data_IF_317147894124
#
_entry.id   IF_317147894124
#
_cell.length_a   1.000
_cell.length_b   1.000
_cell.length_c   1.000
_cell.angle_alpha   90.00
_cell.angle_beta   90.00
_cell.angle_gamma   90.00
#
_symmetry.space_group_name_H-M   'P 1'
#
loop_
_entity.id
_entity.type
_entity.pdbx_description
1 polymer ?
#
# COMPACT_ATOMS: atom_id res chain seq x y z
N UNK A 1 -10.85 -8.00 6.68
CA UNK A 1 -9.47 -7.57 6.14
C UNK A 1 -9.12 -7.84 4.74
N UNK A 2 -9.83 -9.06 4.54
CA UNK A 2 -9.60 -9.73 2.72
C UNK A 2 -10.06 -8.35 1.48
N UNK A 3 -11.51 -7.96 2.13
CA UNK A 3 -11.95 -7.06 1.27
C UNK A 3 -11.43 -5.64 1.46
N UNK A 4 -10.83 -5.17 2.65
CA UNK A 4 -9.85 -4.03 2.13
C UNK A 4 -8.71 -3.69 1.57
N UNK A 5 -7.66 -5.09 2.15
CA UNK A 5 -6.86 -5.45 0.74
C UNK A 5 -6.74 -5.25 -0.10
N UNK A 6 -7.70 -5.98 -0.78
CA UNK A 6 -7.88 -5.48 -2.15
C UNK A 6 -8.74 -4.44 -2.83
N UNK A 7 -9.42 -3.40 -2.22
CA UNK A 7 -9.75 -2.15 -1.92
C UNK A 7 -8.75 -1.33 -2.29
N UNK A 8 -7.31 -1.90 -1.13
CA UNK A 8 -6.07 -0.62 -1.10
C UNK A 8 -5.16 -1.18 -2.34
N UNK A 9 -5.31 -2.18 -3.11
CA UNK A 9 -4.67 -2.83 -3.90
C UNK A 9 -5.15 -2.09 -5.41
N UNK A 10 -6.60 -1.69 -5.87
CA UNK A 10 -7.09 -1.68 -6.91
C UNK A 10 -6.50 -0.06 -7.53
N UNK A 11 -5.53 -0.53 -8.39
CA UNK A 11 -5.12 0.37 -9.35
C UNK A 11 -5.68 2.00 -9.34
N UNK A 12 -5.40 3.24 -9.58
CA UNK A 12 -5.88 4.15 -9.83
C UNK A 12 -5.42 4.91 -10.89
N UNK A 13 -5.98 5.99 -11.30
CA UNK A 13 -5.82 6.38 -12.70
C UNK A 13 -4.57 7.08 -12.45
N UNK A 14 -4.19 7.89 -11.24
CA UNK A 14 -2.98 8.28 -11.44
C UNK A 14 -1.69 7.44 -10.65
N UNK A 15 -1.50 6.42 -10.14
CA UNK A 15 -0.81 5.29 -10.03
C UNK A 15 -0.27 4.98 -11.21
N UNK A 16 1.28 4.65 -10.75
CA UNK A 16 2.47 4.96 -12.42
C UNK A 16 3.19 3.39 -12.03
N UNK A 17 2.92 3.04 -10.30
CA UNK A 17 4.37 1.74 -10.63
C UNK A 17 4.17 0.72 -10.82
N UNK A 18 2.75 0.69 -11.53
CA UNK A 18 2.86 -0.71 -12.34
C UNK A 18 3.29 -0.33 -14.31
N UNK A 19 3.25 0.89 -14.77
CA UNK A 19 3.33 1.29 -15.58
C UNK A 19 4.65 1.67 -15.95
N UNK A 20 5.72 1.68 -15.54
CA UNK A 20 6.94 2.42 -15.15
C UNK A 20 7.89 0.97 -15.64
N UNK A 21 8.45 1.25 -16.99
CA UNK A 21 9.57 0.19 -17.38
C UNK A 21 10.20 -0.71 -16.50
N UNK A 22 11.16 0.17 -15.57
CA UNK A 22 11.92 -0.85 -14.18
C UNK A 22 11.43 -1.63 -13.24
N UNK A 23 9.75 -0.96 -12.68
CA UNK A 23 9.15 -1.29 -12.39
C UNK A 23 8.06 -2.76 -12.82
N UNK A 24 8.23 -2.85 -13.97
CA UNK A 24 7.36 -4.07 -14.93
C UNK A 24 8.45 -5.57 -14.95
N UNK A 25 9.94 -5.10 -14.66
CA UNK A 25 11.13 -5.97 -14.25
C UNK A 25 10.87 -6.39 -13.12
N UNK A 26 11.09 -5.44 -11.77
CA UNK A 26 10.65 -6.21 -10.59
C UNK A 26 9.20 -6.71 -10.42
N UNK A 27 8.10 -6.79 -11.18
CA UNK A 27 7.31 -7.24 -10.86
C UNK A 27 6.91 -8.93 -11.33
N UNK A 28 8.00 -8.95 -12.24
CA UNK A 28 8.07 -10.54 -12.59
C UNK A 28 8.88 -11.18 -11.23
N UNK A 29 9.38 -10.89 -10.47
CA UNK A 29 10.18 -11.48 -9.09
C UNK A 29 9.01 -11.72 -8.06
N UNK A 30 7.95 -11.21 -7.67
CA UNK A 30 7.01 -11.89 -6.73
C UNK A 30 5.72 -11.43 -7.60
N UNK A 31 4.58 -11.88 -7.06
CA UNK A 31 3.07 -12.34 -7.29
C UNK A 31 2.43 -11.22 -5.90
N UNK A 32 1.76 -10.76 -6.17
CA UNK A 32 0.43 -10.01 -5.20
C UNK A 32 -0.70 -10.70 -6.01
N UNK A 33 -1.31 -11.27 -4.69
CA UNK A 33 -2.82 -12.07 -4.73
C UNK A 33 -3.60 -11.01 -5.06
N UNK A 34 -3.78 -10.39 -4.62
CA UNK A 34 -4.25 -8.90 -5.24
C UNK A 34 -4.88 -8.91 -6.24
N UNK A 35 -3.83 -8.76 -7.74
CA UNK A 35 -3.79 -8.63 -8.60
C UNK A 35 -4.32 -9.34 -9.28
N UNK A 36 -3.94 -10.80 -9.23
CA UNK A 36 -4.17 -11.71 -10.26
C UNK A 36 -5.51 -12.34 -9.40
N UNK A 37 -5.70 -12.79 -8.35
CA UNK A 37 -6.83 -13.66 -7.62
C UNK A 37 -8.33 -12.40 -7.89
N UNK A 38 -9.11 -12.83 -7.40
CA UNK A 38 -10.85 -12.65 -7.53
C UNK A 38 -11.14 -12.76 -6.50
N UNK A 39 -11.87 -11.28 -5.90
CA UNK A 39 -12.06 -10.85 -4.65
C UNK A 39 -13.27 -12.14 -4.28
N UNK A 40 -14.27 -11.94 -5.13
CA UNK A 40 -15.15 -13.00 -5.00
C UNK A 40 -14.64 -14.63 -4.73
N UNK A 41 -13.96 -15.24 -5.43
CA UNK A 41 -13.19 -16.67 -4.41
C UNK A 41 -12.83 -16.91 -3.13
N UNK A 42 -11.96 -15.39 -3.07
CA UNK A 42 -11.56 -15.64 -1.71
C UNK A 42 -13.02 -14.97 -0.03
N UNK A 43 -13.75 -14.03 -0.63
CA UNK A 43 -15.05 -13.60 -0.25
C UNK A 43 -16.06 -15.41 0.42
N UNK A 44 -15.89 -16.16 -0.79
CA UNK A 44 -16.65 -17.66 0.03
C UNK A 44 -16.02 -18.52 0.67
N UNK A 45 -15.43 -18.24 1.34
CA UNK A 45 -14.36 -19.21 2.27
C UNK A 45 -14.80 -17.78 3.53
N UNK A 46 -15.42 -17.12 4.14
CA UNK A 46 -15.57 -16.40 5.49
C UNK A 46 -16.78 -15.74 4.77
N UNK A 47 -17.71 -15.91 4.33
CA UNK A 47 -19.47 -14.81 4.31
C UNK A 47 -20.36 -16.16 2.79
N UNK A 48 -21.19 -16.10 3.83
CA UNK A 48 -22.42 -16.54 2.99
C UNK A 48 -22.06 -16.44 1.29
N UNK A 49 -22.87 -17.13 0.50
CA UNK A 49 -23.12 -17.06 -0.96
C UNK A 49 -23.74 -15.12 -1.03
N UNK A 50 -25.05 -15.15 -0.22
CA UNK A 50 -25.98 -14.06 -0.41
C UNK A 50 -25.49 -12.46 0.03
N UNK A 51 -24.50 -12.70 1.45
CA UNK A 51 -23.61 -11.80 1.68
C UNK A 51 -22.93 -11.60 0.92
N UNK A 52 -21.71 -12.48 -0.18
CA UNK A 52 -20.60 -12.44 -0.75
C UNK A 52 -21.66 -11.56 -1.92
N UNK A 53 -22.52 -11.98 -2.74
CA UNK A 53 -23.23 -11.18 -3.37
C UNK A 53 -23.36 -9.76 -3.47
N UNK A 54 -24.08 -9.61 -2.30
CA UNK A 54 -24.74 -8.34 -1.85
C UNK A 54 -23.25 -7.37 -1.99
N UNK A 55 -21.93 -8.04 -1.17
CA UNK A 55 -20.51 -6.85 -0.79
C UNK A 55 -20.21 -6.54 -2.25
N UNK A 56 -20.53 -7.88 -3.34
CA UNK A 56 -19.39 -7.49 -4.44
C UNK A 56 -20.46 -6.51 -5.42
N UNK A 57 -21.63 -6.42 -5.42
CA UNK A 57 -22.49 -5.40 -5.64
C UNK A 57 -22.03 -3.53 -5.38
N UNK A 58 -21.62 -3.89 -4.37
CA UNK A 58 -20.91 -2.25 -3.33
C UNK A 58 -19.53 -1.96 -3.92
N UNK A 59 -19.72 -0.60 -4.02
CA UNK A 59 -18.52 0.34 -4.36
C UNK A 59 -17.39 0.49 -3.63
N UNK A 60 -18.18 0.44 -2.19
CA UNK A 60 -16.93 0.35 -0.67
C UNK A 60 -17.23 -0.89 -0.08
N UNK A 61 -16.53 -1.77 -0.92
CA UNK A 61 -17.08 -3.18 -0.27
C UNK A 61 -16.44 -3.67 1.12
N UNK A 62 -15.21 -3.22 1.91
CA UNK A 62 -14.97 -3.35 3.27
C UNK A 62 -16.25 -2.56 4.28
N UNK A 63 -16.50 -1.44 3.77
CA UNK A 63 -17.57 -0.87 4.65
C UNK A 63 -18.63 -1.74 4.89
N UNK A 64 -19.33 -1.71 3.50
CA UNK A 64 -20.15 -2.84 3.81
C UNK A 64 -20.20 -4.38 4.35
N UNK A 65 -19.15 -4.53 4.63
CA UNK A 65 -19.05 -5.92 5.51
C UNK A 65 -18.87 -5.92 6.49
N UNK A 66 -18.21 -4.62 7.71
CA UNK A 66 -18.63 -3.99 8.64
C UNK A 66 -20.39 -3.51 8.95
N UNK A 67 -20.53 -3.31 8.01
CA UNK A 67 -22.23 -2.81 7.89
C UNK A 67 -22.97 -4.11 8.28
N UNK A 68 -22.93 -5.11 8.04
CA UNK A 68 -23.47 -6.81 7.78
C UNK A 68 -22.43 -7.30 9.42
N UNK A 69 -21.90 -6.72 9.49
CA UNK A 69 -21.16 -7.44 10.93
C UNK A 69 -22.43 -6.72 12.33
N UNK A 70 -22.46 -4.77 12.20
CA UNK A 70 -23.06 -4.63 12.77
C UNK A 70 -24.44 -4.93 13.00
N UNK A 71 -24.92 -5.32 11.72
CA UNK A 71 -26.36 -6.12 11.44
C UNK A 71 -26.61 -7.37 12.20
N UNK A 72 -25.72 -8.23 12.07
CA UNK A 72 -25.49 -9.28 13.42
C UNK A 72 -25.94 -9.33 14.54
N UNK A 73 -24.63 -8.31 14.85
CA UNK A 73 -24.49 -7.96 16.28
C UNK A 73 -26.18 -7.18 17.05
N UNK A 74 -27.02 -6.65 16.16
CA UNK A 74 -28.19 -5.92 15.93
C UNK A 74 -29.03 -6.96 16.39
N UNK A 75 -29.19 -7.92 15.67
CA UNK A 75 -30.13 -9.11 15.76
C UNK A 75 -29.67 -9.94 16.44
N UNK A 76 -28.47 -9.88 17.12
CA UNK A 76 -27.97 -10.88 18.55
C UNK A 76 -28.20 -10.37 19.38
N UNK A 77 -28.65 -8.95 19.47
CA UNK A 77 -28.92 -8.02 20.94
C UNK A 77 -30.66 -7.82 20.68
N UNK A 78 -31.26 -8.08 19.78
CA UNK A 78 -32.74 -8.56 20.00
C UNK A 78 -33.45 -9.63 20.02
N UNK A 79 -32.31 -11.10 20.23
CA UNK A 79 -32.46 -11.93 20.57
C UNK A 79 -32.12 -12.03 21.75
N UNK A 80 -31.27 -11.64 22.55
CA UNK A 80 -31.03 -11.50 23.84
C UNK A 80 -29.90 -12.59 24.15
N UNK A 81 -29.11 -12.72 22.66
CA UNK A 81 -28.53 -13.75 22.62
C UNK A 81 -26.63 -12.60 23.42
N UNK A 82 -26.71 -11.28 23.66
CA UNK A 82 -25.87 -10.60 24.12
C UNK A 82 -26.54 -9.06 24.43
N UNK A 83 -26.05 -9.05 25.56
CA UNK A 83 -26.16 -8.02 26.68
C UNK A 83 -26.03 -6.65 25.74
N UNK A 84 -26.98 -6.03 26.55
CA UNK A 84 -27.23 -4.46 25.84
C UNK A 84 -25.58 -3.35 26.21
N UNK A 85 -24.63 -3.97 27.13
CA UNK A 85 -23.46 -3.43 27.31
C UNK A 85 -22.12 -3.83 26.42
N UNK A 86 -22.28 -5.35 26.29
CA UNK A 86 -21.38 -5.58 25.36
C UNK A 86 -21.56 -5.30 23.45
N UNK A 87 -22.86 -5.33 23.80
CA UNK A 87 -23.02 -4.87 22.45
C UNK A 87 -22.35 -3.28 22.33
N UNK A 88 -22.51 -2.21 23.19
CA UNK A 88 -22.45 -1.30 22.85
C UNK A 88 -20.94 -1.44 22.50
N UNK A 89 -20.50 -2.16 23.74
CA UNK A 89 -18.72 -2.60 23.08
C UNK A 89 -18.08 -2.97 22.44
N UNK A 90 -18.89 -3.82 21.54
CA UNK A 90 -18.38 -4.60 20.30
C UNK A 90 -19.10 -3.55 18.93
N UNK A 91 -19.71 -2.68 19.01
CA UNK A 91 -20.20 -1.63 18.63
C UNK A 91 -19.29 -0.96 18.21
N UNK A 92 -18.94 -0.45 19.12
CA UNK A 92 -17.84 0.96 19.62
C UNK A 92 -16.36 0.32 18.40
N UNK A 93 -15.61 -1.39 18.49
CA UNK A 93 -14.67 -2.12 17.80
C UNK A 93 -15.00 -1.88 16.14
N UNK A 94 -16.38 -1.85 16.24
CA UNK A 94 -16.82 -1.87 14.55
C UNK A 94 -16.69 -0.30 14.20
N UNK A 95 -16.93 0.78 14.65
CA UNK A 95 -16.79 1.96 14.73
C UNK A 95 -14.84 2.24 14.75
N UNK A 96 -14.52 2.10 15.76
CA UNK A 96 -12.78 2.24 15.49
C UNK A 96 -12.48 1.53 13.93
N UNK A 97 -12.48 0.17 13.42
CA UNK A 97 -12.59 -0.31 12.77
C UNK A 97 -13.07 0.18 10.81
N UNK A 98 -13.88 0.79 10.96
CA UNK A 98 -14.78 1.90 10.18
C UNK A 98 -13.48 3.07 9.95
N UNK A 99 -13.35 3.82 11.20
CA UNK A 99 -11.89 4.91 11.11
C UNK A 99 -11.11 4.56 10.66
N UNK A 100 -10.30 3.74 10.74
CA UNK A 100 -8.68 3.15 10.44
C UNK A 100 -9.15 2.70 9.15
N UNK A 101 -10.32 2.15 8.45
CA UNK A 101 -10.60 2.12 7.41
C UNK A 101 -10.70 3.06 6.64
N UNK A 102 -10.95 4.32 7.09
CA UNK A 102 -11.15 5.89 6.34
C UNK A 102 -9.91 6.05 6.34
N UNK A 103 -9.35 6.10 7.47
CA UNK A 103 -7.50 6.69 7.33
C UNK A 103 -6.92 6.26 6.18
N UNK A 104 -6.92 4.24 6.13
CA UNK A 104 -6.28 3.89 4.87
C UNK A 104 -6.70 3.84 3.90
N UNK A 105 -8.09 4.42 3.46
CA UNK A 105 -8.52 4.96 1.98
C UNK A 105 -8.50 6.22 1.41
N UNK A 106 -8.46 7.29 3.07
CA UNK A 106 -7.55 8.90 2.56
C UNK A 106 -6.19 8.37 1.78
N UNK A 107 -5.37 7.69 2.66
CA UNK A 107 -4.02 7.56 2.16
C UNK A 107 -3.94 7.48 0.88
N UNK A 108 -4.54 6.05 0.62
CA UNK A 108 -4.61 5.89 -0.89
C UNK A 108 -5.47 6.76 -2.20
N UNK A 109 -6.51 7.34 -1.40
CA UNK A 109 -7.07 8.41 -2.38
C UNK A 109 -6.49 9.54 -2.36
N UNK A 110 -5.75 10.33 -1.62
CA UNK A 110 -5.51 11.72 -1.79
C UNK A 110 -4.12 11.38 -1.17
N UNK A 111 -3.29 11.26 -2.15
CA UNK A 111 -2.05 11.15 -2.65
C UNK A 111 -1.59 12.70 -2.23
N UNK A 112 -0.26 12.67 -2.17
CA UNK A 112 0.07 14.58 -2.27
C UNK A 112 -0.13 15.03 -3.60
N UNK A 113 -0.39 16.38 -3.48
CA UNK A 113 -0.43 17.02 -4.88
C UNK A 113 0.69 16.84 -5.96
N UNK A 114 -0.12 16.56 -7.29
CA UNK A 114 0.99 16.14 -7.99
C UNK A 114 2.04 17.24 -8.41
N UNK A 115 1.33 18.47 -8.46
CA UNK A 115 1.63 19.59 -9.05
C UNK A 115 2.95 20.07 -7.94
N UNK A 116 3.33 19.51 -6.98
CA UNK A 116 4.50 19.77 -5.97
C UNK A 116 5.38 18.66 -6.75
N UNK A 117 4.96 17.29 -6.77
CA UNK A 117 5.62 15.93 -7.20
C UNK A 117 6.48 16.40 -8.64
N UNK A 118 5.57 16.88 -9.54
CA UNK A 118 6.02 17.65 -10.69
C UNK A 118 6.88 18.45 -10.96
N UNK A 119 7.16 19.18 -10.11
CA UNK A 119 7.58 20.47 -10.16
C UNK A 119 8.73 20.06 -9.49
N UNK A 120 8.77 19.41 -8.13
CA UNK A 120 10.16 19.11 -7.59
C UNK A 120 11.45 18.19 -9.00
N UNK A 121 10.69 17.21 -9.10
CA UNK A 121 11.34 16.54 -10.42
C UNK A 121 11.68 17.13 -11.35
N UNK A 122 11.30 18.34 -11.94
CA UNK A 122 11.40 19.46 -13.06
C UNK A 122 12.49 20.11 -12.02
N UNK A 123 12.54 20.85 -11.28
CA UNK A 123 13.66 21.65 -10.58
C UNK A 123 15.13 20.73 -10.15
N UNK A 124 14.60 19.30 -9.33
CA UNK A 124 15.60 18.25 -9.23
C UNK A 124 16.68 18.13 -10.56
N UNK A 125 15.94 17.96 -11.55
CA UNK A 125 16.79 17.90 -12.86
C UNK A 125 17.06 18.61 -13.53
N UNK A 126 16.59 20.14 -13.62
CA UNK A 126 17.56 21.11 -13.87
C UNK A 126 18.38 21.24 -12.81
N UNK A 127 18.53 21.20 -11.72
CA UNK A 127 19.79 22.10 -10.72
C UNK A 127 20.70 20.77 -10.80
N UNK A 128 20.98 19.30 -11.03
CA UNK A 128 21.27 18.34 -11.28
C UNK A 128 21.87 18.40 -12.67
N UNK A 129 21.16 19.33 -14.22
CA UNK A 129 22.02 19.46 -15.27
C UNK A 129 23.02 20.83 -15.15
N UNK A 130 22.92 21.88 -14.15
CA UNK A 130 23.38 22.66 -13.76
C UNK A 130 24.54 22.67 -12.93
N UNK A 131 24.39 21.60 -12.19
CA UNK A 131 25.66 21.15 -11.43
C UNK A 131 27.09 20.90 -12.01
N UNK A 132 27.16 20.59 -13.11
CA UNK A 132 28.51 20.19 -13.69
C UNK A 132 29.41 21.68 -14.00
N UNK A 133 28.30 22.90 -14.75
CA UNK A 133 28.62 24.36 -14.78
C UNK A 133 29.13 25.04 -13.66
N UNK A 134 28.28 24.95 -12.88
CA UNK A 134 28.34 25.58 -11.25
C UNK A 134 29.89 24.98 -10.90
N UNK A 135 30.43 23.72 -10.94
CA UNK A 135 31.77 23.42 -10.32
C UNK A 135 32.89 23.64 -11.05
N UNK A 136 32.88 23.61 -12.31
CA UNK A 136 33.65 23.67 -13.48
C UNK A 136 34.99 24.93 -13.09
N UNK A 137 34.84 25.99 -12.55
CA UNK A 137 35.84 26.95 -12.44
C UNK A 137 36.01 26.52 -11.22
N UNK A 138 35.76 26.16 -10.34
CA UNK A 138 36.42 25.64 -8.40
C UNK A 138 37.17 24.80 -8.76
N UNK A 139 37.55 24.02 -9.99
CA UNK A 139 38.16 22.57 -9.72
C UNK A 139 39.09 23.00 -11.16
N UNK A 140 38.78 23.83 -11.82
CA UNK A 140 40.02 24.65 -12.80
C UNK A 140 40.88 25.71 -12.08
N UNK A 141 40.40 26.30 -10.84
CA UNK A 141 41.64 26.87 -9.64
C UNK A 141 42.31 25.64 -9.09
N UNK A 142 41.66 24.55 -9.02
CA UNK A 142 42.80 23.74 -8.40
C UNK A 142 43.82 23.07 -9.06
N UNK A 143 43.59 22.82 -10.13
CA UNK A 143 44.75 23.20 -11.32
C UNK A 143 44.32 21.81 -12.75
N UNK A 144 45.21 21.67 -13.53
CA UNK A 144 44.09 21.47 -14.66
C UNK A 144 43.93 20.15 -14.66
N UNK A 145 44.73 18.76 -13.83
CA UNK A 145 44.10 17.40 -13.88
C UNK A 145 43.44 17.62 -12.76
N UNK A 146 42.69 18.68 -12.09
CA UNK A 146 41.70 18.77 -11.25
C UNK A 146 40.23 19.02 -11.67
N UNK A 147 40.57 19.15 -12.86
CA UNK A 147 39.22 19.54 -13.89
C UNK A 147 38.50 18.13 -13.83
N UNK A 148 39.27 17.36 -14.29
CA UNK A 148 38.51 16.18 -14.45
C UNK A 148 37.93 15.24 -13.45
N UNK A 149 38.15 15.75 -12.43
CA UNK A 149 37.60 15.39 -10.73
C UNK A 149 35.53 15.90 -10.50
N UNK A 150 35.74 17.26 -11.66
CA UNK A 150 34.33 17.89 -11.34
C UNK A 150 33.45 16.91 -12.31
N UNK A 151 33.68 16.29 -13.27
CA UNK A 151 32.76 15.08 -13.80
C UNK A 151 32.16 13.96 -12.93
N UNK A 152 33.25 13.47 -11.86
CA UNK A 152 32.70 12.14 -10.56
C UNK A 152 31.77 13.30 -9.80
N UNK A 153 32.34 14.58 -9.65
CA UNK A 153 32.04 14.93 -8.48
C UNK A 153 30.46 15.49 -8.67
N UNK A 154 30.16 15.80 -9.94
CA UNK A 154 28.91 15.80 -10.71
C UNK A 154 27.89 15.18 -10.43
N UNK A 155 28.67 13.98 -10.82
CA UNK A 155 28.01 12.24 -11.28
C UNK A 155 27.35 12.32 -9.95
N UNK A 156 28.22 12.33 -8.56
CA UNK A 156 27.62 11.95 -7.42
C UNK A 156 27.01 12.67 -7.19
N UNK A 157 26.57 13.91 -6.76
CA UNK A 157 25.55 15.31 -6.58
C UNK A 157 24.39 14.97 -7.02
N UNK A 158 24.59 14.45 -8.68
CA UNK A 158 23.28 14.22 -9.24
C UNK A 158 22.57 12.91 -8.50
N UNK A 159 23.99 11.65 -8.29
CA UNK A 159 22.71 10.57 -8.31
C UNK A 159 22.44 10.62 -6.66
N UNK A 160 23.07 11.25 -5.41
CA UNK A 160 22.23 11.59 -4.53
C UNK A 160 20.66 12.22 -4.74
N UNK A 161 20.52 13.39 -5.45
CA UNK A 161 19.62 14.19 -5.58
C UNK A 161 18.51 13.00 -6.72
N UNK A 162 18.81 12.29 -7.86
CA UNK A 162 18.19 11.52 -7.76
C UNK A 162 17.41 10.33 -6.79
N UNK A 163 18.27 10.02 -6.55
CA UNK A 163 18.62 8.77 -5.82
C UNK A 163 17.41 9.43 -4.84
N UNK A 164 17.53 10.45 -4.04
CA UNK A 164 16.17 10.76 -2.93
C UNK A 164 14.81 11.29 -3.64
N UNK A 165 14.61 11.69 -4.44
CA UNK A 165 13.65 12.01 -5.79
C UNK A 165 13.07 10.72 -5.60
N UNK A 166 13.58 9.38 -6.12
CA UNK A 166 13.11 8.13 -6.48
C UNK A 166 12.64 7.67 -5.19
N UNK A 167 13.37 7.70 -4.00
CA UNK A 167 12.68 7.17 -2.60
C UNK A 167 11.68 8.28 -1.92
N UNK A 168 11.52 9.61 -2.58
CA UNK A 168 10.32 10.14 -2.18
C UNK A 168 9.23 9.32 -2.84
N UNK A 169 9.46 9.13 -3.87
CA UNK A 169 8.22 8.37 -5.12
C UNK A 169 7.97 7.39 -4.89
N UNK A 170 8.49 6.34 -4.18
CA UNK A 170 7.91 4.95 -3.57
C UNK A 170 7.46 5.04 -2.04
N UNK A 171 7.71 6.24 -1.08
CA UNK A 171 7.40 6.59 -0.39
C UNK A 171 5.38 6.88 -0.17
N UNK A 172 5.41 7.70 -1.16
CA UNK A 172 4.03 8.32 -1.29
C UNK A 172 2.57 7.51 -1.91
N UNK A 173 3.17 6.62 -2.32
CA UNK A 173 1.94 5.40 -2.37
C UNK A 173 2.39 4.28 -2.04
N UNK A 174 1.95 3.90 -0.47
CA UNK A 174 2.80 2.59 0.04
C UNK A 174 1.39 1.50 -0.49
N UNK A 175 0.61 1.42 -1.07
CA UNK A 175 -0.62 0.33 -1.33
C UNK A 175 -0.64 -0.34 -2.83
N UNK A 176 0.27 0.33 -3.61
CA UNK A 176 0.27 -0.04 -4.68
C UNK A 176 0.85 -1.62 -5.23
N UNK A 177 1.20 -1.99 -4.73
CA UNK A 177 2.01 -3.50 -4.60
C UNK A 177 3.68 -3.54 -4.91
N UNK A 178 4.13 -2.12 -5.16
CA UNK A 178 5.56 -2.00 -4.80
C UNK A 178 6.72 -2.97 -3.73
N UNK A 179 7.77 -3.79 -4.56
CA UNK A 179 8.98 -4.30 -3.34
C UNK A 179 9.11 -3.73 -2.32
N UNK A 180 8.75 -2.19 -2.15
CA UNK A 180 8.87 -1.38 -0.79
C UNK A 180 8.33 -1.12 -0.41
N UNK A 181 7.01 -1.46 -0.56
CA UNK A 181 5.33 -1.24 -0.01
C UNK A 181 5.07 -1.85 1.25
N UNK A 182 4.32 -1.13 2.10
CA UNK A 182 3.08 -2.33 2.73
C UNK A 182 3.03 -3.94 2.99
N UNK A 183 3.82 -4.22 3.45
CA UNK A 183 3.01 -5.90 3.32
C UNK A 183 1.63 -5.98 3.89
N UNK A 184 0.44 -5.43 3.08
CA UNK A 184 -0.44 -6.01 3.55
C UNK A 184 -1.02 -6.94 3.56
N UNK A 185 -0.51 -7.89 2.71
CA UNK A 185 -1.29 -9.14 2.36
C UNK A 185 -0.56 -9.95 3.30
N UNK A 186 0.79 -10.18 3.81
CA UNK A 186 1.00 -10.88 5.00
C UNK A 186 0.54 -10.37 6.36
N UNK A 187 0.29 -8.91 6.47
CA UNK A 187 0.13 -8.38 7.56
C UNK A 187 -0.91 -9.40 7.69
N UNK A 188 -2.37 -9.06 6.64
CA UNK A 188 -3.85 -9.81 6.83
C UNK A 188 -3.45 -11.10 6.87
N UNK A 189 -3.02 -11.70 6.35
CA UNK A 189 -2.75 -13.18 6.64
C UNK A 189 -1.93 -13.25 8.18
N UNK A 190 -1.38 -12.85 8.87
CA UNK A 190 -0.80 -12.69 10.26
C UNK A 190 -2.17 -12.73 11.30
N UNK A 191 -2.93 -11.51 10.76
CA UNK A 191 -4.02 -11.29 11.26
C UNK A 191 -4.84 -12.57 11.57
N UNK A 192 -5.07 -13.14 10.21
CA UNK A 192 -6.20 -14.20 9.95
C UNK A 192 -5.92 -15.36 10.56
N UNK A 193 -4.10 -15.88 10.92
CA UNK A 193 -3.70 -16.70 11.59
C UNK A 193 -4.10 -16.76 12.93
N UNK A 194 -3.68 -15.86 13.27
CA UNK A 194 -4.20 -15.00 14.86
C UNK A 194 -5.53 -15.54 15.36
N UNK A 195 -6.42 -15.09 14.63
CA UNK A 195 -8.10 -15.28 14.67
C UNK A 195 -8.33 -16.81 14.91
N UNK A 196 -7.79 -16.87 13.88
CA UNK A 196 -8.18 -18.72 13.62
C UNK A 196 -7.74 -19.95 14.76
N UNK A 197 -6.53 -19.11 15.60
CA UNK A 197 -5.58 -19.94 16.62
C UNK A 197 -6.60 -19.64 17.30
N UNK A 198 -7.37 -18.58 17.68
CA UNK A 198 -7.91 -17.86 18.80
C UNK A 198 -9.02 -18.47 19.27
N UNK A 199 -9.81 -19.29 17.81
CA UNK A 199 -10.88 -20.09 18.01
C UNK A 199 -10.58 -21.47 17.69
N UNK A 200 -9.36 -21.81 17.78
CA UNK A 200 -9.22 -23.68 17.88
C UNK A 200 -9.41 -24.31 16.44
N UNK A 201 -9.21 -23.14 15.57
CA UNK A 201 -9.44 -23.81 14.38
C UNK A 201 -8.36 -24.92 13.50
N UNK A 202 -8.92 -26.16 12.82
CA UNK A 202 -7.83 -27.05 12.84
C UNK A 202 -7.12 -26.67 11.31
N UNK A 203 -7.95 -26.28 10.51
CA UNK A 203 -7.25 -25.68 9.13
C UNK A 203 -6.58 -24.04 9.00
N UNK A 204 -5.74 -24.07 9.47
CA UNK A 204 -4.75 -22.81 9.91
C UNK A 204 -4.41 -22.54 8.30
N UNK A 205 -3.99 -21.07 7.28
CA UNK A 205 -3.45 -21.02 6.30
C UNK A 205 -2.23 -20.80 6.47
N UNK A 206 -1.11 -21.23 6.05
CA UNK A 206 0.23 -20.90 6.16
C UNK A 206 1.06 -19.22 6.24
N UNK A 207 1.49 -19.17 6.77
CA UNK A 207 1.48 -17.46 6.84
C UNK A 207 2.68 -17.46 5.34
N UNK A 208 2.40 -15.91 4.76
CA UNK A 208 2.99 -15.65 3.58
C UNK A 208 4.27 -15.48 3.87
N UNK A 209 5.20 -16.22 3.12
CA UNK A 209 6.79 -16.41 2.82
C UNK A 209 6.97 -15.19 2.08
N UNK A 210 8.41 -14.89 2.30
CA UNK A 210 8.61 -13.81 1.36
C UNK A 210 9.44 -14.58 0.27
N UNK A 211 8.84 -13.92 -0.76
CA UNK A 211 8.75 -14.82 -2.45
C UNK A 211 10.22 -13.57 -2.99
N UNK A 212 11.64 -13.93 -3.58
CA UNK A 212 12.51 -13.56 -3.70
C UNK A 212 13.05 -12.61 -3.28
N UNK A 213 13.09 -12.64 -1.48
CA UNK A 213 12.92 -11.49 -0.28
C UNK A 213 12.09 -10.11 -0.55
N UNK A 214 10.89 -10.35 -1.28
CA UNK A 214 9.97 -9.30 -1.29
C UNK A 214 8.68 -10.01 -0.47
N UNK A 215 8.12 -9.29 0.08
CA UNK A 215 7.03 -10.15 1.32
C UNK A 215 5.84 -8.88 0.72
N UNK A 216 4.21 -9.70 0.16
CA UNK A 216 3.75 -9.29 0.00
C UNK A 216 2.36 -8.31 1.19
#
# INVERSE_FOLDING_TARGET
LTALRYQLREQRAWETARMKPSNIRYAKLYTIEEWDGKLEERLRAYVSEEDGNYILSKKNRATHLLGLQSAQLKTLKVQGLVEPLDYVEMEKLLVDMYDLQGRCERIKNFPYPRQFATISQMLTRLFVSLVPFGVLNEFHKLGEWQLWLAVPFAATVGWIFLTLERVGEYTENPFEGGANDVPITSISRTIEIDLLEMIDEANIPPAVGPVNKILS
#
